data_IF_011568751851
#
_entry.id   IF_011568751851
#
_cell.length_a   1.000
_cell.length_b   1.000
_cell.length_c   1.000
_cell.angle_alpha   90.00
_cell.angle_beta   90.00
_cell.angle_gamma   90.00
#
_symmetry.space_group_name_H-M   'P 1'
#
loop_
_entity.id
_entity.type
_entity.pdbx_description
1 polymer ?
#
# COMPACT_ATOMS: atom_id res chain seq x y z
N UNK A 1 12.39 11.94 -24.07
CA UNK A 1 11.51 11.29 -23.32
C UNK A 1 10.88 12.96 -22.68
N UNK A 2 9.88 12.44 -22.60
CA UNK A 2 8.58 13.67 -21.93
C UNK A 2 8.65 13.37 -20.56
N UNK A 3 8.43 14.56 -20.19
CA UNK A 3 8.51 14.38 -18.32
C UNK A 3 7.23 15.43 -18.32
N UNK A 4 6.15 14.83 -16.95
CA UNK A 4 4.89 15.37 -16.92
C UNK A 4 5.00 15.80 -15.12
N UNK A 5 4.63 17.08 -14.76
CA UNK A 5 4.71 17.79 -13.52
C UNK A 5 3.14 17.15 -13.37
N UNK A 6 2.62 16.19 -12.44
CA UNK A 6 1.01 16.70 -12.16
C UNK A 6 1.07 16.13 -10.53
N UNK A 7 0.31 16.60 -9.69
CA UNK A 7 -0.43 15.97 -8.85
C UNK A 7 -1.35 14.77 -8.65
N UNK A 8 -1.01 13.62 -8.18
CA UNK A 8 -1.50 12.75 -8.15
C UNK A 8 -3.05 12.56 -7.72
N UNK A 9 -3.35 13.27 -6.92
CA UNK A 9 -4.80 13.23 -6.28
C UNK A 9 -5.59 13.86 -8.09
N UNK A 10 -5.12 14.62 -8.73
CA UNK A 10 -5.34 15.33 -10.30
C UNK A 10 -5.35 14.32 -10.78
N UNK A 11 -4.36 13.15 -10.66
CA UNK A 11 -4.57 12.20 -11.96
C UNK A 11 -5.89 11.33 -12.28
N UNK A 12 -6.37 11.20 -11.68
CA UNK A 12 -7.57 10.56 -11.83
C UNK A 12 -8.88 10.89 -12.92
N UNK A 13 -8.84 10.17 -13.63
CA UNK A 13 -9.68 10.16 -14.78
C UNK A 13 -9.23 11.48 -15.83
N UNK A 14 -7.80 12.21 -15.68
CA UNK A 14 -7.21 13.25 -16.49
C UNK A 14 -7.03 12.63 -17.80
N UNK A 15 -6.56 13.08 -18.54
CA UNK A 15 -6.80 13.21 -20.32
C UNK A 15 -5.52 12.31 -20.03
N UNK A 16 -4.50 13.18 -19.24
CA UNK A 16 -3.18 12.41 -18.92
C UNK A 16 -3.23 10.94 -18.68
N UNK A 17 -4.00 10.83 -17.55
CA UNK A 17 -4.00 9.18 -17.35
C UNK A 17 -4.45 7.95 -18.28
N UNK A 18 -5.00 8.77 -18.85
CA UNK A 18 -6.41 8.17 -20.39
C UNK A 18 -5.02 7.25 -20.44
N UNK A 19 -3.78 8.52 -21.52
CA UNK A 19 -2.85 8.18 -22.61
C UNK A 19 -1.96 7.55 -21.75
N UNK A 20 -1.42 7.70 -20.43
CA UNK A 20 -0.11 6.81 -19.94
C UNK A 20 -0.33 5.47 -19.43
N UNK A 21 0.36 4.85 -19.78
CA UNK A 21 0.18 3.20 -19.28
C UNK A 21 1.65 3.06 -18.74
N UNK A 22 2.39 3.29 -17.76
CA UNK A 22 3.41 3.32 -16.59
C UNK A 22 3.64 1.66 -16.73
N UNK A 23 5.32 1.27 -17.58
CA UNK A 23 5.80 0.01 -17.37
C UNK A 23 6.34 -0.32 -15.79
N UNK A 24 6.50 0.93 -15.29
CA UNK A 24 6.92 1.01 -13.39
C UNK A 24 6.42 2.04 -12.93
N UNK A 25 5.82 2.12 -11.70
CA UNK A 25 5.32 2.99 -10.48
C UNK A 25 6.54 3.05 -9.66
N UNK A 26 7.10 4.19 -8.98
CA UNK A 26 7.39 4.37 -7.86
C UNK A 26 6.90 5.66 -7.27
N UNK A 27 7.24 4.76 -5.81
CA UNK A 27 6.75 5.97 -4.85
C UNK A 27 7.71 5.66 -3.47
N UNK A 28 8.60 6.87 -3.61
CA UNK A 28 9.42 6.73 -2.35
C UNK A 28 8.89 8.09 -1.56
N UNK A 29 8.65 7.87 -0.23
CA UNK A 29 8.19 8.80 0.89
C UNK A 29 6.67 9.19 0.77
N UNK A 30 5.94 8.74 -0.15
CA UNK A 30 4.87 9.32 -0.50
C UNK A 30 3.84 9.11 1.16
N UNK A 31 3.30 9.98 1.84
CA UNK A 31 3.03 9.80 3.04
C UNK A 31 1.57 9.00 2.78
N UNK A 32 1.48 8.64 3.93
CA UNK A 32 -0.13 7.98 3.99
C UNK A 32 -1.02 7.53 3.29
N UNK A 33 -1.99 7.83 3.07
CA UNK A 33 -2.86 7.31 1.61
C UNK A 33 -2.30 8.02 0.18
N UNK A 34 -1.37 8.79 0.14
CA UNK A 34 -0.51 8.63 -1.29
C UNK A 34 0.58 7.89 -1.64
N UNK A 35 0.69 6.75 -0.67
CA UNK A 35 1.08 5.51 -1.13
C UNK A 35 0.10 4.99 -1.95
N UNK A 36 -0.83 4.91 -1.10
CA UNK A 36 -2.36 3.73 -1.52
C UNK A 36 -2.77 4.45 -2.81
N UNK A 37 -2.56 5.82 -2.92
CA UNK A 37 -2.89 6.10 -4.62
C UNK A 37 -2.21 6.04 -5.08
N UNK A 38 -0.57 5.94 -4.95
CA UNK A 38 0.19 5.57 -5.88
C UNK A 38 -0.16 4.30 -6.88
N UNK A 39 -0.39 3.20 -5.30
CA UNK A 39 -0.76 1.79 -5.42
C UNK A 39 -1.94 1.25 -6.52
N UNK A 40 -3.04 2.44 -5.83
CA UNK A 40 -3.82 2.31 -6.68
C UNK A 40 -3.89 2.57 -8.33
N UNK A 41 -3.14 3.73 -8.27
CA UNK A 41 -2.75 3.84 -9.84
C UNK A 41 -1.88 2.69 -10.43
N UNK A 42 -1.08 2.25 -9.92
CA UNK A 42 -0.31 0.65 -10.65
C UNK A 42 -0.75 -0.35 -10.90
N UNK A 43 -2.31 -0.32 -9.95
CA UNK A 43 -3.03 -1.56 -9.93
C UNK A 43 -3.81 -1.13 -11.45
N UNK A 44 -4.49 -0.20 -11.66
CA UNK A 44 -5.26 0.65 -12.42
C UNK A 44 -4.59 0.57 -13.83
N UNK A 45 -3.71 0.74 -13.68
CA UNK A 45 -2.91 0.73 -14.65
C UNK A 45 -2.30 -0.38 -15.48
N UNK A 46 -2.46 -1.55 -14.66
CA UNK A 46 -1.40 -2.94 -14.97
C UNK A 46 -0.01 -2.54 -14.79
N UNK A 47 0.87 -1.62 -14.48
CA UNK A 47 2.14 -1.54 -14.45
C UNK A 47 3.02 -2.88 -14.19
N UNK A 48 3.95 -3.23 -14.63
CA UNK A 48 4.29 -3.90 -14.91
C UNK A 48 5.53 -4.59 -13.75
N UNK A 49 5.64 -2.97 -12.73
CA UNK A 49 6.56 -3.47 -11.57
C UNK A 49 6.15 -2.38 -10.83
N UNK A 50 6.14 -2.59 -9.45
CA UNK A 50 6.09 -1.43 -8.93
C UNK A 50 6.98 -1.78 -7.29
N UNK A 51 7.78 -0.54 -6.95
CA UNK A 51 8.64 -0.20 -5.94
C UNK A 51 8.26 0.78 -5.46
N UNK A 52 8.18 0.21 -4.27
CA UNK A 52 7.01 1.69 -2.97
C UNK A 52 8.26 1.44 -1.37
N UNK A 53 8.48 2.67 -1.04
CA UNK A 53 8.94 3.03 -0.03
C UNK A 53 8.09 3.74 1.01
N UNK A 54 6.99 3.05 2.16
CA UNK A 54 5.91 3.68 2.92
C UNK A 54 6.82 4.31 3.94
N UNK A 55 6.05 5.22 4.95
CA UNK A 55 6.67 6.28 5.76
C UNK A 55 5.88 6.16 6.74
N UNK A 56 4.48 6.64 6.18
CA UNK A 56 3.92 7.10 7.09
C UNK A 56 2.18 6.02 7.67
N UNK A 57 1.55 5.58 8.08
CA UNK A 57 0.69 4.70 7.91
C UNK A 57 -0.37 5.64 9.18
N UNK A 58 -0.94 7.04 8.96
CA UNK A 58 -2.08 7.50 10.33
C UNK A 58 -2.97 6.95 10.02
N UNK A 59 -4.03 6.99 8.62
CA UNK A 59 -4.96 6.55 8.05
C UNK A 59 -5.44 5.49 8.88
N UNK A 60 -4.86 4.12 9.01
CA UNK A 60 -5.08 3.00 9.46
C UNK A 60 -5.17 3.23 10.91
N UNK A 61 -4.04 3.66 12.17
CA UNK A 61 -4.33 3.66 13.27
C UNK A 61 -5.73 4.53 13.21
N UNK A 62 -6.54 5.32 12.72
CA UNK A 62 -7.58 6.04 13.41
C UNK A 62 -8.67 4.96 13.27
N UNK A 63 -8.43 3.82 12.25
CA UNK A 63 -9.55 2.83 11.60
C UNK A 63 -9.47 1.67 12.39
N UNK A 64 -8.30 1.25 12.93
CA UNK A 64 -8.09 0.20 13.10
C UNK A 64 -8.90 0.14 14.65
N UNK A 65 -9.62 -0.10 14.41
CA UNK A 65 -10.83 -0.37 16.09
C UNK A 65 -11.27 -2.15 16.11
N UNK A 66 -10.17 -2.58 16.74
CA UNK A 66 -10.12 -4.27 17.28
C UNK A 66 -10.21 -4.49 18.70
N UNK A 67 -11.49 -4.93 19.63
CA UNK A 67 -10.78 -4.85 20.36
C UNK A 67 -9.75 -5.88 21.20
N UNK A 68 -9.20 -6.94 20.64
CA UNK A 68 -8.10 -7.36 20.91
C UNK A 68 -6.93 -7.34 21.12
N UNK A 69 -6.57 -6.10 19.43
CA UNK A 69 -5.51 -5.34 19.28
C UNK A 69 -5.43 -4.18 20.41
N UNK A 70 -6.13 -3.77 21.10
CA UNK A 70 -6.80 -2.47 21.82
C UNK A 70 -6.46 -3.26 23.17
N UNK A 71 -6.97 -4.30 23.62
CA UNK A 71 -6.47 -5.01 24.85
C UNK A 71 -4.65 -4.71 25.03
N UNK A 72 -4.20 -5.72 24.03
CA UNK A 72 -2.71 -5.90 23.87
C UNK A 72 -2.02 -4.69 23.90
N UNK A 73 -2.17 -3.21 23.35
CA UNK A 73 -1.87 -2.34 22.65
C UNK A 73 -2.01 -0.87 23.63
N UNK A 74 -3.06 -0.64 24.91
CA UNK A 74 -3.36 0.46 25.18
C UNK A 74 -2.84 1.19 25.91
N UNK A 75 -1.85 0.36 26.38
CA UNK A 75 -0.90 0.91 27.34
C UNK A 75 0.26 1.24 26.79
N UNK A 76 0.30 1.07 25.58
CA UNK A 76 1.67 0.93 24.91
C UNK A 76 1.65 1.68 23.26
N UNK A 77 1.51 2.95 23.58
CA UNK A 77 1.39 3.82 22.24
C UNK A 77 2.28 3.45 20.97
N UNK A 78 3.32 3.35 21.59
CA UNK A 78 4.98 2.92 20.37
C UNK A 78 4.34 1.64 19.92
N UNK A 79 4.05 0.96 20.66
CA UNK A 79 3.62 -1.03 20.37
C UNK A 79 2.47 -1.03 18.71
N UNK A 80 1.20 0.21 19.69
CA UNK A 80 0.28 -0.15 18.98
C UNK A 80 0.66 0.70 17.28
N UNK A 81 1.70 1.92 17.16
CA UNK A 81 2.18 2.62 16.23
C UNK A 81 2.68 1.64 15.16
N UNK A 82 4.23 0.59 16.05
CA UNK A 82 4.53 -0.19 15.26
C UNK A 82 3.55 -1.35 15.10
N UNK A 83 2.66 -2.01 15.50
CA UNK A 83 1.41 -3.25 14.96
C UNK A 83 0.94 -2.53 13.71
N UNK A 84 0.29 -1.02 13.89
CA UNK A 84 -0.32 -0.20 13.02
C UNK A 84 0.34 -0.35 11.40
N UNK A 85 1.75 -0.04 11.80
CA UNK A 85 2.63 0.38 10.40
C UNK A 85 3.04 -1.36 9.89
N UNK A 86 3.34 -1.98 10.19
CA UNK A 86 3.05 -3.62 10.07
C UNK A 86 2.09 -3.96 8.97
N UNK A 87 0.74 -3.57 9.62
CA UNK A 87 -0.57 -3.90 9.19
C UNK A 87 -1.17 -3.46 7.91
N UNK A 88 -0.70 -2.03 8.68
CA UNK A 88 -1.03 -1.09 6.75
C UNK A 88 -0.33 -2.12 5.93
N UNK A 89 1.02 -2.01 6.02
CA UNK A 89 1.82 -2.73 5.06
C UNK A 89 1.87 -3.82 4.22
N UNK A 90 1.43 -5.22 5.56
CA UNK A 90 1.13 -6.51 5.34
C UNK A 90 -0.11 -5.81 4.17
N UNK A 91 -1.29 -5.38 4.70
CA UNK A 91 -2.63 -5.20 3.58
C UNK A 91 -2.24 -4.67 2.47
N UNK A 92 -1.48 -3.48 2.23
CA UNK A 92 -0.86 -3.33 0.71
C UNK A 92 -0.15 -4.51 0.17
N UNK A 93 0.40 -5.02 0.60
CA UNK A 93 1.07 -6.49 0.29
C UNK A 93 -0.18 -6.66 -0.59
N UNK A 94 -0.69 -7.37 0.57
CA UNK A 94 -1.58 -8.88 -0.05
C UNK A 94 -2.75 -7.85 -1.26
N UNK A 95 -2.99 -6.71 -1.48
CA UNK A 95 -4.16 -6.40 -1.78
C UNK A 95 -3.03 -6.38 -3.40
N UNK A 96 -2.01 -5.97 -3.85
CA UNK A 96 -1.04 -6.45 -4.60
C UNK A 96 -0.92 -7.76 -5.21
N UNK A 97 -1.04 -8.55 -4.36
CA UNK A 97 -0.59 -10.35 -4.55
C UNK A 97 -2.33 -10.72 -4.98
N UNK A 98 -3.38 -10.03 -4.58
CA UNK A 98 -4.75 -10.05 -4.95
C UNK A 98 -4.80 -9.78 -6.50
N UNK A 99 -4.21 -8.68 -6.57
CA UNK A 99 -4.51 -7.99 -8.42
C UNK A 99 -3.09 -9.15 -9.39
N UNK A 100 -2.43 -9.87 -8.72
CA UNK A 100 -1.68 -10.51 -9.41
C UNK A 100 -0.10 -10.22 -9.22
N UNK A 101 0.24 -9.90 -8.68
CA UNK A 101 1.69 -9.18 -8.19
C UNK A 101 2.53 -10.41 -7.44
N UNK A 102 3.47 -10.87 -7.69
CA UNK A 102 4.39 -11.04 -7.06
C UNK A 102 5.51 -10.08 -6.07
N UNK A 103 4.80 -10.60 -4.64
CA UNK A 103 5.23 -9.42 -4.24
C UNK A 103 6.75 -9.69 -3.11
N UNK A 104 7.18 -8.76 -2.43
CA UNK A 104 8.43 -8.84 -1.84
C UNK A 104 8.55 -7.64 -0.98
N UNK A 105 9.19 -7.98 0.31
CA UNK A 105 9.76 -6.89 1.17
C UNK A 105 10.70 -6.90 1.75
N UNK A 106 11.82 -5.71 1.92
CA UNK A 106 13.15 -5.84 1.97
C UNK A 106 13.38 -5.14 3.19
N UNK A 107 14.64 -4.62 3.64
CA UNK A 107 15.05 -3.43 4.28
C UNK A 107 16.41 -3.03 3.45
N UNK A 108 15.87 -1.70 3.09
CA UNK A 108 16.85 -1.40 1.68
C UNK A 108 17.80 -0.59 2.72
N UNK A 109 17.49 -0.37 3.77
CA UNK A 109 19.21 0.19 4.92
C UNK A 109 19.20 -0.07 6.48
N UNK A 110 19.93 0.20 6.91
CA UNK A 110 19.91 -0.14 8.90
C UNK A 110 18.80 0.44 8.79
N UNK A 111 18.21 -0.01 10.34
CA UNK A 111 16.80 0.27 10.47
C UNK A 111 18.08 1.30 11.85
N UNK A 112 18.70 1.43 11.96
CA UNK A 112 19.34 2.45 12.97
C UNK A 112 19.95 4.10 12.07
N UNK A 113 19.85 3.50 10.85
CA UNK A 113 19.62 5.06 10.14
C UNK A 113 18.42 5.52 9.93
N UNK A 114 17.08 4.91 10.00
CA UNK A 114 15.61 4.97 9.75
C UNK A 114 15.19 3.50 10.46
N UNK A 115 14.41 4.06 11.15
CA UNK A 115 12.66 2.92 11.31
C UNK A 115 11.85 2.53 10.37
N UNK A 116 12.37 3.41 9.11
CA UNK A 116 11.34 3.45 8.08
C UNK A 116 12.29 2.93 6.81
N UNK A 117 12.62 1.63 6.66
CA UNK A 117 13.67 1.00 6.13
C UNK A 117 12.74 0.07 5.28
N UNK A 118 11.55 -0.19 4.85
CA UNK A 118 11.16 -1.52 4.36
C UNK A 118 10.90 -0.75 2.62
N UNK A 119 11.17 -1.68 2.14
CA UNK A 119 11.02 -1.49 0.68
C UNK A 119 10.20 -2.36 -0.07
N UNK A 120 8.88 -2.04 -0.86
CA UNK A 120 8.36 -3.26 -0.82
C UNK A 120 8.00 -3.04 -2.63
N UNK A 121 8.45 -4.32 -3.06
CA UNK A 121 8.48 -5.04 -4.67
C UNK A 121 7.68 -5.73 -5.26
N UNK A 122 6.94 -5.13 -6.18
CA UNK A 122 6.31 -5.84 -6.96
C UNK A 122 6.14 -6.45 -8.37
N UNK A 123 6.19 -7.27 -9.00
CA UNK A 123 6.32 -7.47 -10.53
C UNK A 123 4.78 -8.52 -10.63
N UNK A 124 4.01 -7.92 -11.96
CA UNK A 124 3.07 -8.19 -11.98
C UNK A 124 3.28 -9.24 -12.89
N UNK A 125 2.47 -11.09 -12.52
CA UNK A 125 2.81 -11.68 -13.08
C UNK A 125 1.66 -12.92 -13.86
N UNK A 126 0.63 -12.17 -12.82
CA UNK A 126 -0.88 -12.80 -13.57
C UNK A 126 -1.83 -11.63 -13.26
N UNK A 127 -3.06 -11.86 -14.28
CA UNK A 127 -4.35 -10.68 -13.93
C UNK A 127 -4.68 -10.90 -12.69
N UNK A 128 -4.90 -11.96 -11.78
CA UNK A 128 -5.39 -12.14 -10.34
C UNK A 128 -5.37 -13.08 -9.75
N UNK A 129 -5.20 -13.37 -8.78
CA UNK A 129 -4.87 -14.15 -7.60
C UNK A 129 -6.33 -14.56 -6.53
N UNK A 130 -6.97 -14.81 -6.99
CA UNK A 130 -8.76 -15.19 -6.12
C UNK A 130 -8.06 -15.88 -4.64
N UNK A 131 -7.22 -16.67 -4.34
CA UNK A 131 -6.55 -17.25 -3.09
C UNK A 131 -6.25 -16.13 -2.02
N UNK A 132 -5.30 -14.92 -3.00
CA UNK A 132 -5.12 -13.62 -1.84
C UNK A 132 -5.98 -12.66 -2.10
N UNK A 133 -7.17 -12.53 -2.86
CA UNK A 133 -8.19 -11.75 -2.58
C UNK A 133 -8.71 -11.95 -1.94
N UNK A 134 -9.33 -13.36 -1.21
CA UNK A 134 -10.32 -14.41 -0.40
C UNK A 134 -9.52 -13.56 0.66
N UNK A 135 -8.00 -14.06 0.87
CA UNK A 135 -7.37 -13.49 2.50
C UNK A 135 -7.41 -12.26 2.46
N UNK A 136 -7.44 -11.11 1.47
CA UNK A 136 -7.57 -9.54 1.60
C UNK A 136 -8.70 -9.55 2.39
N UNK A 137 -9.93 -9.49 1.85
CA UNK A 137 -10.93 -9.43 2.15
C UNK A 137 -11.74 -10.00 3.72
N UNK A 138 -10.80 -11.34 3.58
CA UNK A 138 -11.18 -11.98 4.97
C UNK A 138 -10.29 -11.38 6.39
N UNK A 139 -8.96 -10.71 5.80
CA UNK A 139 -8.34 -10.13 6.97
C UNK A 139 -8.83 -8.85 7.21
N UNK A 140 -9.55 -7.72 5.62
CA UNK A 140 -10.50 -6.47 6.20
C UNK A 140 -11.63 -6.63 7.36
N UNK A 141 -11.96 -7.56 6.78
CA UNK A 141 -13.16 -8.04 7.55
C UNK A 141 -12.81 -8.18 9.11
N UNK A 142 -12.27 -9.40 9.36
CA UNK A 142 -11.51 -9.25 10.77
C UNK A 142 -11.16 -8.47 11.48
N UNK A 143 -10.19 -7.46 10.96
CA UNK A 143 -9.27 -6.35 11.78
C UNK A 143 -10.23 -5.03 11.68
N UNK A 144 -11.89 -5.35 10.92
CA UNK A 144 -12.23 -4.50 10.81
C UNK A 144 -11.52 -2.78 10.38
N UNK A 145 -11.15 -3.27 9.40
CA UNK A 145 -10.61 -2.43 8.36
C UNK A 145 -10.93 -1.75 7.18
N UNK A 146 -10.97 0.06 6.57
CA UNK A 146 -11.44 0.00 5.68
C UNK A 146 -10.01 0.95 5.07
N UNK A 147 -9.25 0.18 4.16
CA UNK A 147 -7.66 1.16 3.86
C UNK A 147 -8.22 1.87 2.59
N UNK A 148 -7.63 2.79 2.38
CA UNK A 148 -7.68 3.94 1.30
C UNK A 148 -6.96 3.18 -0.38
N UNK A 149 -6.54 2.32 0.10
CA UNK A 149 -6.43 1.67 -0.89
C UNK A 149 -7.53 0.96 -1.44
N UNK A 150 -8.51 0.81 -1.16
CA UNK A 150 -9.82 -0.20 -1.95
C UNK A 150 -9.93 1.03 -2.82
N UNK A 151 -9.90 2.23 -2.27
CA UNK A 151 -10.92 3.36 -2.94
C UNK A 151 -9.90 3.57 -4.49
N UNK A 152 -8.80 3.60 -4.15
CA UNK A 152 -7.68 3.89 -5.29
C UNK A 152 -7.63 3.00 -6.59
N UNK A 153 -7.77 1.57 -5.97
CA UNK A 153 -7.80 0.54 -6.44
C UNK A 153 -9.04 -0.03 -7.58
N UNK A 154 -9.70 0.48 -7.76
CA UNK A 154 -10.97 0.22 -8.51
C UNK A 154 -11.66 0.74 -9.69
#
# INVERSE_FOLDING_TARGET
MEFFQKDLSLLENSELEKNINPDIVISLHACDTATDMALGYAIRKKAKSVICVPCCHKEMLESLKNPDIDALTQNHGIMRERFNSIMTDCIRMLKLESKGYDVSCVEYCSPLDTPKNLLIKAIKVRERNPEKEKAYYDTLKNFHVSPSIEIYSD
#
